data_IF_907628891888
#
_entry.id   IF_907628891888
#
_cell.length_a   1.000
_cell.length_b   1.000
_cell.length_c   1.000
_cell.angle_alpha   90.00
_cell.angle_beta   90.00
_cell.angle_gamma   90.00
#
_symmetry.space_group_name_H-M   'P 1'
#
loop_
_entity.id
_entity.type
_entity.pdbx_description
1 polymer ?
#
# COMPACT_ATOMS: atom_id res chain seq x y z
N UNK A 1 31.37 2.61 17.03
CA UNK A 1 30.04 2.45 17.18
C UNK A 1 29.68 1.33 15.29
N UNK A 2 29.66 0.10 15.44
CA UNK A 2 29.51 -0.38 13.96
C UNK A 2 28.27 -1.23 14.11
N UNK A 3 27.36 -0.28 13.62
CA UNK A 3 25.98 -0.65 13.54
C UNK A 3 25.54 -2.06 12.83
N UNK A 4 24.73 -2.96 13.59
CA UNK A 4 24.19 -4.55 14.01
C UNK A 4 23.31 -4.06 12.66
N UNK A 5 23.19 -3.66 11.53
CA UNK A 5 22.04 -3.58 10.38
C UNK A 5 22.56 -4.57 9.42
N UNK A 6 24.21 -5.38 9.92
CA UNK A 6 23.99 -6.41 8.25
C UNK A 6 24.10 -7.78 8.83
N UNK A 7 23.60 -8.22 9.95
CA UNK A 7 23.66 -9.70 10.41
C UNK A 7 23.05 -10.12 9.56
N UNK A 8 21.16 -9.74 9.05
CA UNK A 8 20.15 -10.25 8.41
C UNK A 8 20.24 -10.73 6.91
N UNK A 9 21.19 -9.64 6.15
CA UNK A 9 21.55 -9.65 4.63
C UNK A 9 22.62 -10.62 4.33
N UNK A 10 23.60 -10.73 6.24
CA UNK A 10 24.54 -12.02 6.09
C UNK A 10 23.81 -13.30 6.12
N UNK A 11 22.77 -13.71 6.79
CA UNK A 11 22.19 -15.19 7.15
C UNK A 11 21.75 -15.08 5.54
N UNK A 12 20.65 -14.44 5.19
CA UNK A 12 19.86 -15.00 3.50
C UNK A 12 21.08 -15.43 2.91
N UNK A 13 22.83 -14.47 2.69
CA UNK A 13 23.35 -14.78 1.85
C UNK A 13 23.73 -16.23 2.03
N UNK A 14 23.79 -17.12 3.29
CA UNK A 14 24.28 -18.37 3.34
C UNK A 14 23.30 -18.89 3.05
N UNK A 15 21.82 -18.83 3.19
CA UNK A 15 21.23 -19.59 2.75
C UNK A 15 20.99 -20.05 1.21
N UNK A 16 21.16 -18.78 0.68
CA UNK A 16 21.24 -18.97 -0.72
C UNK A 16 21.82 -19.58 -1.21
N UNK A 17 23.25 -19.36 -0.28
CA UNK A 17 24.67 -20.57 -0.99
C UNK A 17 24.26 -21.77 -0.78
N UNK A 18 24.13 -21.93 0.56
CA UNK A 18 23.15 -23.53 0.89
C UNK A 18 22.54 -24.31 0.01
N UNK A 19 20.98 -23.47 -0.37
CA UNK A 19 20.37 -24.12 -1.26
C UNK A 19 20.68 -24.18 -2.69
N UNK A 20 21.28 -23.21 -2.99
CA UNK A 20 22.27 -23.68 -4.36
C UNK A 20 23.11 -24.65 -4.17
N UNK A 21 23.86 -24.85 -3.39
CA UNK A 21 24.87 -26.40 -3.10
C UNK A 21 23.91 -27.34 -3.51
N UNK A 22 22.95 -27.45 -2.80
CA UNK A 22 21.91 -28.71 -3.12
C UNK A 22 21.13 -28.66 -4.22
N UNK A 23 20.68 -27.78 -4.72
CA UNK A 23 20.06 -27.75 -6.12
C UNK A 23 20.66 -28.78 -7.18
N UNK A 24 22.18 -27.85 -6.81
CA UNK A 24 22.88 -28.50 -7.85
C UNK A 24 23.45 -30.27 -8.11
N UNK A 25 23.22 -30.90 -6.68
CA UNK A 25 23.07 -31.99 -6.57
C UNK A 25 23.95 -32.49 -5.14
N UNK A 26 24.26 -31.52 -4.67
CA UNK A 26 24.79 -31.37 -3.41
C UNK A 26 24.02 -32.06 -1.94
N UNK A 27 24.31 -32.69 -1.09
CA UNK A 27 23.69 -33.42 -0.11
C UNK A 27 22.70 -32.26 0.38
N UNK A 28 21.66 -33.04 1.14
CA UNK A 28 21.04 -32.16 1.82
C UNK A 28 21.28 -31.56 2.69
N UNK A 29 21.30 -30.37 3.33
CA UNK A 29 21.47 -29.81 4.89
C UNK A 29 20.52 -29.32 5.49
N UNK A 30 20.62 -28.98 7.15
CA UNK A 30 19.38 -28.48 7.67
C UNK A 30 20.04 -27.33 8.94
N UNK A 31 18.97 -26.04 8.17
CA UNK A 31 19.52 -25.28 8.69
C UNK A 31 18.97 -24.53 10.22
N UNK A 32 18.75 -25.48 11.28
CA UNK A 32 17.99 -25.97 12.41
C UNK A 32 18.30 -24.58 13.44
N UNK A 33 18.29 -23.83 14.02
CA UNK A 33 18.98 -22.96 15.13
C UNK A 33 19.39 -23.49 16.01
N UNK A 34 21.22 -23.50 15.99
CA UNK A 34 21.80 -23.46 17.10
C UNK A 34 22.23 -24.82 16.70
N UNK A 35 22.41 -25.52 15.35
CA UNK A 35 22.94 -27.35 14.62
C UNK A 35 23.43 -26.36 13.41
N UNK A 36 23.19 -25.12 12.75
CA UNK A 36 23.70 -24.61 11.55
C UNK A 36 25.10 -25.13 10.84
N UNK A 37 24.71 -25.59 9.07
CA UNK A 37 26.22 -25.76 9.30
C UNK A 37 27.54 -24.47 8.96
N UNK A 38 28.60 -25.12 9.38
CA UNK A 38 29.52 -23.87 9.23
C UNK A 38 29.77 -23.79 7.89
N UNK A 39 30.01 -22.27 7.78
CA UNK A 39 30.73 -21.54 6.45
C UNK A 39 31.44 -22.20 5.90
N UNK A 40 32.47 -22.41 6.11
CA UNK A 40 33.82 -23.78 5.58
C UNK A 40 33.02 -24.95 4.80
N UNK A 41 31.73 -25.04 5.73
CA UNK A 41 31.25 -26.36 4.71
C UNK A 41 30.38 -25.83 3.65
N UNK A 42 29.85 -25.26 3.83
CA UNK A 42 28.72 -25.03 2.58
C UNK A 42 30.13 -24.21 1.28
N UNK A 43 30.79 -23.41 1.49
CA UNK A 43 31.97 -23.21 0.56
C UNK A 43 32.55 -24.29 0.10
N UNK A 44 32.65 -25.47 0.71
CA UNK A 44 33.37 -26.70 -0.03
C UNK A 44 32.11 -27.73 -0.60
N UNK A 45 31.36 -27.66 -0.19
CA UNK A 45 29.91 -28.04 -0.79
C UNK A 45 29.69 -26.96 -2.60
N UNK A 46 30.01 -26.57 -2.59
CA UNK A 46 29.34 -25.14 -3.69
C UNK A 46 30.36 -25.17 -4.38
N UNK A 47 32.12 -25.48 -4.19
CA UNK A 47 33.55 -25.45 -4.90
C UNK A 47 33.24 -27.50 -4.91
N UNK A 48 32.68 -27.90 -4.84
CA UNK A 48 32.72 -29.56 -5.45
C UNK A 48 31.91 -29.80 -6.72
N UNK A 49 30.75 -28.97 -6.58
CA UNK A 49 29.84 -28.92 -8.07
C UNK A 49 30.35 -27.97 -8.87
N UNK A 50 31.69 -27.21 -8.85
CA UNK A 50 32.11 -26.23 -9.79
C UNK A 50 31.99 -25.15 -9.75
N UNK A 51 31.56 -24.03 -8.44
CA UNK A 51 30.77 -22.91 -8.22
C UNK A 51 32.11 -21.98 -7.31
N UNK A 52 31.84 -20.89 -7.27
CA UNK A 52 32.75 -20.16 -6.57
C UNK A 52 32.16 -20.13 -5.11
N UNK A 53 33.35 -20.21 -4.41
CA UNK A 53 33.18 -20.66 -2.68
C UNK A 53 32.00 -19.77 -2.17
N UNK A 54 32.07 -18.53 -2.70
CA UNK A 54 31.04 -17.78 -2.09
C UNK A 54 29.51 -17.72 -3.00
N UNK A 55 29.27 -18.64 -3.84
CA UNK A 55 28.10 -18.44 -4.98
C UNK A 55 27.95 -17.46 -5.96
N UNK A 56 29.31 -16.25 -5.74
CA UNK A 56 28.96 -15.37 -6.86
C UNK A 56 29.50 -15.87 -8.39
N UNK A 57 28.91 -15.49 -9.37
CA UNK A 57 29.22 -15.62 -10.69
C UNK A 57 29.09 -13.85 -11.16
N UNK A 58 29.64 -13.94 -12.50
CA UNK A 58 28.96 -13.16 -13.65
C UNK A 58 28.23 -13.72 -14.28
N UNK A 59 27.37 -12.45 -14.39
CA UNK A 59 25.57 -12.56 -15.26
C UNK A 59 25.99 -11.21 -16.06
N UNK A 60 25.48 -11.77 -17.42
CA UNK A 60 25.59 -10.71 -18.59
C UNK A 60 24.41 -9.71 -18.66
N UNK A 61 24.54 -8.56 -18.92
CA UNK A 61 22.58 -7.63 -18.72
C UNK A 61 22.15 -8.17 -20.36
N UNK A 62 21.26 -8.68 -20.08
CA UNK A 62 20.57 -8.84 -21.03
C UNK A 62 19.79 -8.18 -22.21
N UNK A 63 19.76 -6.45 -21.63
CA UNK A 63 19.66 -5.54 -23.00
C UNK A 63 21.01 -4.88 -23.59
N UNK A 64 22.39 -5.06 -23.27
CA UNK A 64 23.60 -4.58 -23.96
C UNK A 64 24.74 -5.58 -23.80
N UNK A 65 24.09 -6.96 -23.46
CA UNK A 65 25.16 -8.39 -24.06
C UNK A 65 26.44 -8.04 -22.96
N UNK A 66 26.53 -6.85 -22.20
CA UNK A 66 28.23 -7.35 -21.78
C UNK A 66 28.14 -7.44 -20.33
N UNK A 67 29.32 -8.01 -19.83
CA UNK A 67 29.51 -8.42 -18.12
C UNK A 67 29.44 -7.49 -17.62
N UNK A 68 28.69 -8.26 -16.25
CA UNK A 68 28.35 -7.19 -15.24
C UNK A 68 29.84 -6.50 -14.43
N UNK A 69 29.64 -5.42 -14.27
CA UNK A 69 31.59 -5.41 -13.82
C UNK A 69 31.51 -5.80 -12.29
N UNK A 70 30.28 -6.32 -11.43
CA UNK A 70 30.46 -7.05 -10.22
C UNK A 70 29.92 -8.14 -10.44
N UNK A 71 30.33 -9.22 -9.47
CA UNK A 71 29.86 -10.49 -9.11
C UNK A 71 28.62 -10.36 -8.82
N UNK A 72 28.12 -11.26 -9.08
CA UNK A 72 26.23 -11.32 -8.45
C UNK A 72 25.78 -12.57 -7.86
N UNK A 73 25.80 -12.94 -6.81
CA UNK A 73 25.17 -13.90 -5.94
C UNK A 73 24.01 -14.03 -6.70
N UNK A 74 23.21 -15.86 -7.19
CA UNK A 74 22.34 -16.26 -7.78
C UNK A 74 22.01 -17.61 -6.53
N UNK A 75 20.98 -17.79 -6.50
CA UNK A 75 20.42 -19.35 -5.69
C UNK A 75 19.23 -19.09 -5.22
N UNK A 76 18.69 -20.22 -5.24
CA UNK A 76 16.84 -20.80 -4.74
C UNK A 76 17.23 -19.72 -3.64
N UNK A 77 15.99 -19.59 -3.26
CA UNK A 77 15.79 -18.53 -1.75
C UNK A 77 13.50 -18.61 -1.63
N UNK A 78 13.60 -19.06 -0.13
CA UNK A 78 12.27 -19.50 -0.22
C UNK A 78 11.61 -17.79 -0.24
N UNK A 79 10.34 -17.52 -0.71
CA UNK A 79 9.35 -16.12 -0.68
C UNK A 79 8.36 -16.94 0.14
N UNK A 80 7.60 -16.09 1.05
CA UNK A 80 6.45 -16.69 1.32
C UNK A 80 5.73 -14.85 0.82
N UNK A 81 4.65 -15.16 -0.32
CA UNK A 81 3.52 -14.09 -0.47
C UNK A 81 2.30 -13.85 0.64
N UNK A 82 2.57 -12.84 1.35
CA UNK A 82 1.70 -12.33 2.50
C UNK A 82 0.52 -12.09 1.60
N UNK A 83 -0.70 -12.07 2.28
CA UNK A 83 -2.27 -12.23 2.13
C UNK A 83 -2.59 -10.56 1.93
N UNK A 84 -1.61 -9.69 1.79
CA UNK A 84 -1.98 -8.29 1.87
C UNK A 84 -1.64 -8.29 0.29
N UNK A 85 -2.70 -8.06 -0.32
CA UNK A 85 -2.70 -8.21 -1.75
C UNK A 85 -3.09 -6.38 -2.22
N UNK A 86 -2.75 -5.86 -3.32
CA UNK A 86 -2.89 -4.59 -3.53
C UNK A 86 -3.88 -4.08 -4.04
N UNK A 87 -4.72 -5.47 -4.48
CA UNK A 87 -6.27 -5.70 -5.06
C UNK A 87 -7.13 -5.13 -3.91
N UNK A 88 -7.01 -5.80 -2.92
CA UNK A 88 -7.57 -5.39 -1.58
C UNK A 88 -7.64 -4.33 -1.08
N UNK A 89 -7.18 -3.63 -1.40
CA UNK A 89 -5.97 -1.88 -1.23
C UNK A 89 -7.22 -1.00 -1.90
N UNK A 90 -7.84 -0.93 -3.04
CA UNK A 90 -8.67 -0.14 -4.29
C UNK A 90 -9.57 0.05 -3.14
N UNK A 91 -9.76 1.37 -2.93
CA UNK A 91 -10.86 2.16 -2.68
C UNK A 91 -11.22 3.38 -3.45
N UNK A 92 -12.39 3.40 -4.15
CA UNK A 92 -12.75 4.38 -4.67
C UNK A 92 -14.10 4.66 -4.41
N UNK A 93 -14.63 6.28 -5.03
CA UNK A 93 -15.97 6.51 -4.49
C UNK A 93 -16.42 7.90 -5.33
N UNK A 94 -17.48 7.37 -6.45
CA UNK A 94 -17.92 8.76 -7.34
C UNK A 94 -18.84 9.32 -6.61
N UNK A 95 -19.82 8.38 -6.81
CA UNK A 95 -21.00 8.98 -6.08
C UNK A 95 -21.98 7.79 -5.09
N UNK A 96 -22.48 8.33 -4.47
CA UNK A 96 -22.63 6.63 -3.35
C UNK A 96 -23.83 6.58 -2.33
N UNK A 97 -24.49 5.99 -1.77
CA UNK A 97 -25.01 6.31 -0.65
C UNK A 97 -24.51 6.99 0.79
N UNK A 98 -25.76 7.77 1.24
CA UNK A 98 -25.25 8.51 2.28
C UNK A 98 -26.07 7.98 3.49
N UNK A 99 -25.61 8.43 4.23
CA UNK A 99 -25.75 7.89 5.72
C UNK A 99 -27.35 8.67 6.27
N UNK A 100 -28.27 8.03 6.45
CA UNK A 100 -29.92 8.92 6.71
C UNK A 100 -29.64 9.94 8.01
N UNK A 101 -29.21 9.20 8.45
CA UNK A 101 -28.95 10.18 9.90
C UNK A 101 -28.34 11.79 9.92
N UNK A 102 -26.99 11.35 9.29
CA UNK A 102 -25.70 12.95 9.44
C UNK A 102 -25.88 13.64 8.06
N UNK A 103 -26.54 12.60 7.30
CA UNK A 103 -26.19 12.66 5.72
C UNK A 103 -24.86 13.17 5.12
N UNK A 104 -23.94 12.09 5.59
CA UNK A 104 -22.54 12.12 5.42
C UNK A 104 -22.54 10.97 4.21
N UNK A 105 -21.21 10.76 3.56
CA UNK A 105 -21.00 9.58 3.33
C UNK A 105 -20.49 8.61 4.08
N UNK A 106 -20.85 7.25 3.44
CA UNK A 106 -20.58 5.90 4.81
C UNK A 106 -19.05 5.76 4.34
N UNK A 107 -18.26 4.96 5.40
CA UNK A 107 -16.84 5.05 5.54
C UNK A 107 -16.77 3.55 5.11
N UNK A 108 -17.31 2.78 4.98
CA UNK A 108 -17.03 1.16 4.80
C UNK A 108 -17.26 0.54 3.54
N UNK A 109 -16.15 0.21 3.44
CA UNK A 109 -15.34 -0.27 1.93
C UNK A 109 -16.19 -1.21 1.13
N UNK A 110 -17.06 -1.97 2.47
CA UNK A 110 -17.89 -2.77 1.62
C UNK A 110 -19.35 -2.29 0.47
N UNK A 111 -19.70 -0.93 1.11
CA UNK A 111 -20.73 -0.01 1.04
C UNK A 111 -20.15 0.73 -0.19
N UNK A 112 -18.85 0.80 -0.86
CA UNK A 112 -18.62 1.84 -1.78
C UNK A 112 -18.38 3.45 -0.93
N UNK A 113 -18.22 2.62 0.28
CA UNK A 113 -17.69 4.33 1.20
C UNK A 113 -16.65 4.97 1.04
N UNK A 114 -16.65 6.21 1.22
CA UNK A 114 -15.19 7.09 0.90
C UNK A 114 -14.13 7.17 1.84
N UNK A 115 -13.01 8.02 1.26
CA UNK A 115 -12.16 8.49 2.55
C UNK A 115 -12.82 9.40 3.14
N UNK A 116 -12.51 8.98 4.80
CA UNK A 116 -12.85 10.03 5.73
C UNK A 116 -12.08 11.16 6.00
N UNK A 117 -12.15 12.20 5.95
CA UNK A 117 -11.42 13.29 5.72
C UNK A 117 -11.20 13.69 7.49
N UNK A 118 -10.26 13.98 8.12
CA UNK A 118 -10.19 14.03 9.58
C UNK A 118 -9.64 15.60 9.76
N UNK A 119 -9.45 15.77 11.08
CA UNK A 119 -8.81 16.64 11.81
C UNK A 119 -7.75 17.10 11.44
N UNK A 120 -6.72 16.21 11.25
CA UNK A 120 -5.55 16.01 11.51
C UNK A 120 -5.39 16.34 9.52
N UNK A 121 -6.44 15.73 8.12
CA UNK A 121 -5.68 16.37 7.39
C UNK A 121 -6.37 17.37 7.12
N UNK A 122 -7.89 18.48 7.35
CA UNK A 122 -7.75 19.67 7.15
C UNK A 122 -6.80 20.36 7.57
N UNK A 123 -6.35 20.24 9.13
CA UNK A 123 -5.00 21.34 9.50
C UNK A 123 -3.61 20.85 8.41
N UNK A 124 -3.39 19.84 7.59
CA UNK A 124 -2.56 19.63 6.79
C UNK A 124 -2.36 20.32 5.64
N UNK A 125 -4.07 20.45 5.28
CA UNK A 125 -4.52 21.83 4.25
C UNK A 125 -4.20 22.80 4.73
N UNK A 126 -4.22 23.34 5.77
CA UNK A 126 -4.56 25.28 6.54
C UNK A 126 -3.12 24.87 6.38
N UNK A 127 -1.98 24.27 7.34
CA UNK A 127 -0.93 24.71 6.86
C UNK A 127 -0.14 24.58 5.29
N UNK A 128 -1.12 24.48 4.20
CA UNK A 128 -0.52 24.42 3.39
C UNK A 128 -0.86 25.57 2.58
N UNK A 129 -1.45 26.22 3.02
CA UNK A 129 -2.58 27.50 2.72
C UNK A 129 -3.46 27.24 1.64
N UNK A 130 -3.93 25.68 1.47
CA UNK A 130 -4.69 25.87 0.10
C UNK A 130 -6.43 25.90 0.70
N UNK A 131 -6.87 27.01 0.83
CA UNK A 131 -7.85 27.63 1.41
C UNK A 131 -9.73 27.02 0.22
N UNK A 132 -9.22 27.19 -0.80
CA UNK A 132 -10.23 27.18 -2.03
C UNK A 132 -10.40 25.72 -1.69
N UNK A 133 -8.93 24.38 -1.89
CA UNK A 133 -9.30 23.08 -1.78
C UNK A 133 -10.21 22.24 -0.31
N UNK A 134 -9.75 22.92 0.59
CA UNK A 134 -10.30 23.22 1.81
C UNK A 134 -12.13 23.26 1.79
N UNK A 135 -12.29 24.53 0.86
CA UNK A 135 -13.71 25.03 0.61
C UNK A 135 -13.87 23.62 0.27
N UNK A 136 -13.69 23.92 -1.25
CA UNK A 136 -14.22 22.57 -1.91
C UNK A 136 -14.22 21.44 -1.39
N UNK A 137 -13.78 20.35 -0.85
CA UNK A 137 -13.92 19.45 -0.33
C UNK A 137 -15.02 19.29 1.29
N UNK A 138 -15.12 20.58 1.90
CA UNK A 138 -16.08 20.61 3.25
C UNK A 138 -17.04 21.29 2.85
N UNK A 139 -17.40 21.72 1.96
CA UNK A 139 -18.80 22.77 1.80
C UNK A 139 -19.03 22.18 0.13
N UNK A 140 -18.80 21.87 -0.65
CA UNK A 140 -19.50 21.93 -2.29
C UNK A 140 -19.67 20.40 -2.74
N UNK A 141 -18.46 19.51 -1.89
CA UNK A 141 -18.58 17.95 -1.97
C UNK A 141 -19.58 17.63 -1.41
N UNK A 142 -20.37 18.48 -0.31
CA UNK A 142 -20.99 17.73 0.67
C UNK A 142 -22.04 17.60 0.40
N UNK A 143 -23.24 16.61 0.00
CA UNK A 143 -24.06 16.03 -0.36
C UNK A 143 -25.46 16.87 0.30
N UNK A 144 -25.16 17.56 0.96
CA UNK A 144 -26.61 18.65 1.81
C UNK A 144 -26.21 19.13 1.05
N UNK A 145 -27.94 19.97 0.11
CA UNK A 145 -28.06 21.04 -0.73
C UNK A 145 -28.05 21.96 0.11
N UNK A 146 -27.18 23.25 -0.19
CA UNK A 146 -27.09 24.47 0.80
C UNK A 146 -28.97 24.85 0.95
N UNK A 147 -29.46 24.88 2.22
CA UNK A 147 -30.62 25.15 2.45
C UNK A 147 -30.67 26.17 2.05
N UNK A 148 -31.22 27.05 1.65
CA UNK A 148 -32.03 28.55 1.14
C UNK A 148 -32.79 28.88 2.55
N UNK A 149 -31.58 29.49 4.03
CA UNK A 149 -32.48 30.04 4.55
C UNK A 149 -33.48 30.89 4.44
N UNK A 150 -34.54 30.78 4.08
CA UNK A 150 -35.40 32.31 4.11
C UNK A 150 -35.06 33.04 5.33
N UNK A 151 -34.90 34.27 5.03
CA UNK A 151 -34.68 35.19 5.51
C UNK A 151 -36.07 35.15 6.94
N UNK A 152 -34.87 35.17 8.16
CA UNK A 152 -35.54 35.09 9.28
C UNK A 152 -36.33 35.75 9.37
N UNK A 153 -38.00 35.29 9.15
CA UNK A 153 -39.72 35.94 9.46
C UNK A 153 -39.69 35.21 10.51
N UNK A 154 -39.43 35.78 11.49
CA UNK A 154 -40.13 35.55 13.11
C UNK A 154 -41.58 34.31 12.50
N UNK A 155 -41.36 33.30 12.86
CA UNK A 155 -42.66 32.38 12.80
C UNK A 155 -43.58 32.96 13.99
N UNK A 156 -44.93 33.56 13.05
CA UNK A 156 -46.04 33.43 14.01
C UNK A 156 -46.68 32.08 13.75
N UNK A 157 -47.16 31.28 15.07
CA UNK A 157 -47.65 30.14 14.85
C UNK A 157 -49.41 30.76 14.15
N UNK A 158 -49.37 29.46 12.88
CA UNK A 158 -50.65 29.37 12.30
C UNK A 158 -50.55 29.56 10.62
N UNK A 159 -49.58 28.68 9.84
CA UNK A 159 -50.59 28.41 8.84
C UNK A 159 -50.33 27.15 8.38
N UNK A 160 -51.72 26.60 7.81
CA UNK A 160 -52.01 25.27 7.25
C UNK A 160 -51.50 24.94 5.71
N UNK A 161 -50.91 25.40 4.80
CA UNK A 161 -50.58 24.74 3.80
C UNK A 161 -48.93 24.88 3.56
N UNK A 162 -48.70 23.56 3.46
CA UNK A 162 -47.13 23.10 3.43
C UNK A 162 -46.81 23.33 1.73
N UNK A 163 -46.65 24.00 1.23
CA UNK A 163 -45.91 24.16 -0.13
C UNK A 163 -45.12 23.28 -0.82
N UNK A 164 -45.29 21.96 -1.20
CA UNK A 164 -44.28 21.36 -1.90
C UNK A 164 -43.70 21.66 -3.26
N UNK A 165 -42.22 21.85 -3.10
CA UNK A 165 -41.54 22.57 -4.23
C UNK A 165 -40.79 21.41 -4.48
N UNK A 166 -41.15 20.44 -5.67
CA UNK A 166 -40.30 19.26 -5.99
C UNK A 166 -38.57 20.01 -6.49
N UNK A 167 -37.73 19.56 -6.12
CA UNK A 167 -36.11 19.41 -6.68
C UNK A 167 -35.80 18.49 -8.14
N UNK A 168 -35.38 19.00 -9.32
CA UNK A 168 -34.74 18.22 -10.31
C UNK A 168 -33.34 17.73 -10.11
N UNK A 169 -33.33 16.71 -9.84
CA UNK A 169 -31.68 16.59 -10.33
C UNK A 169 -30.92 16.47 -10.93
N UNK A 170 -30.19 17.48 -12.00
CA UNK A 170 -29.29 17.50 -12.87
C UNK A 170 -27.81 16.54 -12.13
N UNK A 171 -27.36 15.60 -13.02
CA UNK A 171 -26.41 15.62 -12.76
C UNK A 171 -25.22 16.00 -13.16
N UNK A 172 -23.85 16.06 -11.89
CA UNK A 172 -23.17 16.10 -12.30
C UNK A 172 -21.88 15.12 -11.88
N UNK A 173 -21.62 14.15 -12.90
CA UNK A 173 -20.74 13.38 -12.83
C UNK A 173 -19.17 14.40 -12.57
N UNK A 174 -18.33 13.96 -10.92
CA UNK A 174 -17.16 14.06 -11.17
C UNK A 174 -16.47 12.80 -11.07
N UNK A 175 -15.75 12.65 -11.74
CA UNK A 175 -14.43 11.46 -11.37
C UNK A 175 -13.41 11.86 -10.64
N UNK A 176 -13.08 10.90 -9.69
CA UNK A 176 -11.33 10.89 -9.17
C UNK A 176 -11.29 9.52 -9.00
#
# INVERSE_FOLDING_TARGET
MHGKKGVLGLLKSQEQALEKGIACGGPVKYATPFSAPSIDDIADQLHRVGYTKWGNERVYDGRTGKAAESLILVGPTFYQRLVHMAEDKLKFRSTDPIHPLTRQPVFDRKRFGGISFGEMERDCLIAHGASANLHERFHSQRSVPDAHLPEVQEHREGDPEGSFCSYRSEDQVTVL
#
